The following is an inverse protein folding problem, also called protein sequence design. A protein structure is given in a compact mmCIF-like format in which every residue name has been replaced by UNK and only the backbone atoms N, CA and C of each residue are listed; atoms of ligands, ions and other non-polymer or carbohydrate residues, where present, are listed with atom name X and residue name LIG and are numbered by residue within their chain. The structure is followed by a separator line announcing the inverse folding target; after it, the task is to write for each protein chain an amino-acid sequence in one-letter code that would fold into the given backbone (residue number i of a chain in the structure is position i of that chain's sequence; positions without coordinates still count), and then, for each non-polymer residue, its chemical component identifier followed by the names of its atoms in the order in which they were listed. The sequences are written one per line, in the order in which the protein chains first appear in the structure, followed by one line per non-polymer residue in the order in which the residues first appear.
data_IF_105833727751
#
_entry.id   IF_105833727751
#
_cell.length_a   1.000
_cell.length_b   1.000
_cell.length_c   1.000
_cell.angle_alpha   90.00
_cell.angle_beta   90.00
_cell.angle_gamma   90.00
#
_symmetry.space_group_name_H-M   'P 1'
#
loop_
_entity.id
_entity.type
_entity.pdbx_description
1 polymer ?
#
# COMPACT_ATOMS: atom_id res chain seq x y z
N UNK A 1 6.50 -2.31 -7.61
CA UNK A 1 5.56 -2.89 -8.31
C UNK A 1 5.20 -4.23 -7.95
N UNK A 2 4.68 -4.37 -6.61
CA UNK A 2 4.34 -6.02 -6.43
C UNK A 2 2.63 -6.29 -6.39
N UNK A 3 2.52 -7.42 -5.03
CA UNK A 3 0.84 -8.11 -5.29
C UNK A 3 0.14 -7.24 -4.54
N UNK A 4 -1.27 -7.10 -4.85
CA UNK A 4 -2.42 -6.65 -4.67
C UNK A 4 -3.51 -7.33 -3.77
N UNK A 5 -3.84 -7.16 -2.50
CA UNK A 5 -4.80 -7.94 -1.96
C UNK A 5 -6.02 -7.02 -1.21
N UNK A 6 -7.03 -7.82 -1.75
CA UNK A 6 -8.52 -7.57 -0.54
C UNK A 6 -8.03 -7.34 0.37
N UNK A 7 -8.35 -6.41 1.22
CA UNK A 7 -7.59 -6.66 3.13
C UNK A 7 -8.97 -5.97 3.18
N UNK A 8 -9.20 -6.20 4.75
CA UNK A 8 -10.62 -5.99 5.45
C UNK A 8 -9.84 -4.90 6.58
N UNK A 9 -9.77 -3.41 6.32
CA UNK A 9 -9.16 -2.49 7.71
C UNK A 9 -9.85 -2.54 8.65
N UNK A 10 -9.52 -2.94 9.52
CA UNK A 10 -10.46 -2.89 11.21
C UNK A 10 -10.76 -1.55 11.93
N UNK A 11 -10.18 -0.70 12.18
CA UNK A 11 -10.66 0.76 12.48
C UNK A 11 -11.03 1.79 11.77
N UNK A 12 -11.74 2.49 11.95
CA UNK A 12 -13.16 3.22 12.93
C UNK A 12 -14.36 1.59 12.18
N UNK A 13 -13.97 0.88 11.45
CA UNK A 13 -15.05 0.25 11.05
C UNK A 13 -14.42 -0.53 9.51
N UNK A 14 -15.11 -2.09 9.16
CA UNK A 14 -14.77 -2.90 8.35
C UNK A 14 -15.12 -2.11 7.30
N UNK A 15 -14.06 -1.58 6.47
CA UNK A 15 -13.92 -1.02 4.94
C UNK A 15 -12.90 -2.72 4.12
N UNK A 16 -13.36 -2.51 2.55
CA UNK A 16 -12.69 -3.57 1.88
C UNK A 16 -11.57 -2.41 1.30
N UNK A 17 -10.25 -2.96 1.65
CA UNK A 17 -9.15 -2.16 1.12
C UNK A 17 -8.66 -2.84 0.26
N UNK A 18 -7.97 -2.00 -0.79
CA UNK A 18 -6.38 -2.87 -1.88
C UNK A 18 -5.61 -2.58 -1.00
N UNK A 19 -4.79 -3.32 -0.76
CA UNK A 19 -3.49 -3.17 0.32
C UNK A 19 -2.61 -3.98 -1.10
N UNK A 20 -1.48 -2.84 -1.34
CA UNK A 20 -0.57 -3.49 -2.06
C UNK A 20 0.95 -3.60 -1.33
N UNK A 21 1.42 -4.93 -1.54
CA UNK A 21 2.45 -5.43 -0.92
C UNK A 21 3.74 -5.56 -1.87
N UNK A 22 5.22 -4.71 -1.43
CA UNK A 22 6.24 -5.02 -2.60
C UNK A 22 6.63 -6.32 -1.77
N UNK A 23 6.34 -7.12 -2.82
CA UNK A 23 7.42 -8.60 -2.12
C UNK A 23 9.08 -8.81 -1.98
N UNK A 24 9.08 -9.68 -1.22
CA UNK A 24 10.86 -9.58 -0.74
C UNK A 24 11.61 -9.35 -1.67
N UNK A 25 11.77 -10.41 -2.95
CA UNK A 25 12.54 -10.40 -4.49
C UNK A 25 12.63 -9.01 -4.98
N UNK A 26 11.50 -8.00 -4.74
CA UNK A 26 11.66 -6.91 -5.37
C UNK A 26 12.54 -5.84 -4.11
N UNK A 27 12.07 -6.13 -3.33
CA UNK A 27 12.11 -5.18 -1.59
C UNK A 27 14.35 -5.17 -1.97
N UNK A 28 14.66 -6.03 -2.29
CA UNK A 28 16.42 -6.36 -2.51
C UNK A 28 16.87 -5.23 -3.25
N UNK A 29 16.25 -4.31 -4.59
CA UNK A 29 16.38 -3.34 -5.35
C UNK A 29 16.12 -2.65 -4.80
N UNK A 30 16.96 -1.22 -4.90
CA UNK A 30 16.54 -0.17 -3.76
C UNK A 30 15.77 1.16 -4.63
N UNK A 31 16.31 0.77 -5.70
CA UNK A 31 15.37 1.82 -6.69
C UNK A 31 13.79 1.64 -6.52
N UNK A 32 13.37 0.25 -6.63
CA UNK A 32 12.34 -0.60 -6.79
C UNK A 32 11.00 -0.07 -5.58
N UNK A 33 11.70 0.04 -3.99
CA UNK A 33 11.59 0.58 -2.81
C UNK A 33 10.94 1.89 -2.74
N UNK A 34 12.52 2.49 -3.89
CA UNK A 34 12.18 4.15 -3.42
C UNK A 34 11.27 4.05 -4.45
N UNK A 35 10.82 4.08 -5.43
CA UNK A 35 9.58 4.19 -6.31
C UNK A 35 8.16 3.78 -5.64
N UNK A 36 8.38 2.87 -4.64
CA UNK A 36 7.04 2.13 -4.34
C UNK A 36 6.57 2.63 -3.09
N UNK A 37 7.62 3.68 -2.75
CA UNK A 37 7.62 4.73 -1.10
C UNK A 37 7.00 6.15 -2.16
N UNK A 38 7.38 6.62 -2.84
CA UNK A 38 6.95 7.46 -3.88
C UNK A 38 5.95 7.54 -4.38
N UNK A 39 5.05 6.37 -4.55
CA UNK A 39 4.21 6.01 -5.58
C UNK A 39 3.08 6.35 -4.13
N UNK A 40 3.17 5.67 -3.26
CA UNK A 40 2.93 5.76 -2.02
C UNK A 40 2.02 7.29 -1.20
N UNK A 41 3.29 8.28 -1.38
CA UNK A 41 3.58 9.49 -0.82
C UNK A 41 2.87 10.25 -1.56
N UNK A 42 2.76 10.31 -2.81
CA UNK A 42 2.18 10.66 -4.37
C UNK A 42 0.89 10.91 -3.90
N UNK A 43 0.18 9.67 -4.13
CA UNK A 43 -0.71 9.29 -3.95
C UNK A 43 -1.44 9.65 -2.27
N UNK A 44 -1.07 9.80 -1.43
CA UNK A 44 -1.42 10.22 -0.26
C UNK A 44 -2.38 11.64 -0.45
N UNK A 45 -1.64 12.59 -1.49
CA UNK A 45 -2.09 13.66 -1.87
C UNK A 45 -3.13 14.25 -2.17
N UNK A 46 -3.76 13.15 -2.99
CA UNK A 46 -4.30 12.77 -4.65
C UNK A 46 -5.76 12.55 -3.75
N UNK A 47 -6.73 13.77 -3.66
CA UNK A 47 -8.07 13.25 -3.30
C UNK A 47 -9.29 13.84 -4.19
N UNK A 48 -9.93 12.96 -4.68
CA UNK A 48 -10.62 13.19 -6.00
C UNK A 48 -12.07 12.24 -6.13
N UNK A 49 -12.91 12.63 -6.28
CA UNK A 49 -14.00 11.25 -6.21
C UNK A 49 -14.05 10.24 -7.52
N UNK A 50 -13.28 10.38 -8.49
CA UNK A 50 -12.67 9.61 -9.43
C UNK A 50 -11.46 8.89 -9.12
N UNK A 51 -10.60 8.98 -8.47
CA UNK A 51 -9.37 8.59 -7.68
C UNK A 51 -9.05 7.54 -7.42
N UNK A 52 -8.49 6.78 -7.17
CA UNK A 52 -8.21 5.52 -5.76
C UNK A 52 -7.87 6.28 -4.80
N UNK A 53 -8.67 6.23 -3.87
CA UNK A 53 -7.65 7.10 -2.64
C UNK A 53 -6.94 6.00 -1.82
N UNK A 54 -5.48 6.57 -1.88
CA UNK A 54 -4.22 6.25 -0.42
C UNK A 54 -5.05 6.52 0.91
N UNK A 55 -4.77 5.51 1.71
CA UNK A 55 -5.41 5.97 3.61
C UNK A 55 -4.20 6.01 4.02
N UNK A 56 -3.33 5.33 3.66
CA UNK A 56 -2.13 5.06 4.80
C UNK A 56 -1.06 3.88 4.02
N UNK A 57 0.17 4.69 4.10
CA UNK A 57 1.67 3.85 3.43
C UNK A 57 1.89 3.74 4.77
N UNK A 58 3.23 2.55 4.77
CA UNK A 58 4.01 2.30 5.67
C UNK A 58 5.21 1.17 5.25
N UNK A 59 5.48 0.57 6.35
CA UNK A 59 6.86 -0.47 5.89
C UNK A 59 6.46 -1.55 7.70
N UNK A 60 6.00 -2.53 7.53
CA UNK A 60 5.95 -3.76 8.30
C UNK A 60 7.36 -4.37 8.00
N UNK A 61 8.09 -4.71 9.44
CA UNK A 61 9.04 -5.66 9.83
C UNK A 61 8.40 -6.72 10.50
N UNK A 62 8.17 -8.10 9.61
CA UNK A 62 7.39 -8.94 9.62
C UNK A 62 8.34 -9.59 10.63
N UNK A 63 8.18 -10.83 11.21
CA UNK A 63 8.83 -11.44 12.39
C UNK A 63 9.86 -12.69 11.74
N UNK A 64 10.67 -12.37 10.63
CA UNK A 64 10.89 -12.90 9.80
C UNK A 64 12.07 -12.03 9.07
N UNK A 65 13.06 -11.35 8.62
CA UNK A 65 13.87 -10.47 8.38
C UNK A 65 13.84 -10.38 6.73
N UNK A 66 12.04 -9.71 6.11
CA UNK A 66 11.86 -9.47 5.32
C UNK A 66 11.38 -7.94 5.56
N UNK A 67 11.82 -7.08 4.85
CA UNK A 67 10.99 -5.42 4.83
C UNK A 67 10.23 -5.42 3.59
N UNK A 68 8.57 -5.34 4.52
CA UNK A 68 7.49 -5.65 3.50
C UNK A 68 7.18 -3.89 3.74
N UNK A 69 7.46 -2.98 2.43
CA UNK A 69 6.74 -1.91 2.23
C UNK A 69 4.92 -1.99 2.02
N UNK A 70 4.31 -1.64 2.51
CA UNK A 70 2.82 -1.46 2.24
C UNK A 70 2.14 -0.63 1.97
N UNK A 71 1.23 -0.09 1.04
CA UNK A 71 0.49 0.83 0.72
C UNK A 71 -0.70 0.40 0.72
N UNK A 72 -1.90 0.75 1.94
CA UNK A 72 -3.16 0.49 1.64
C UNK A 72 -4.21 1.56 0.72
N UNK A 73 -5.05 1.35 -0.17
CA UNK A 73 -5.91 2.52 -0.89
C UNK A 73 -7.44 1.43 -0.45
N UNK A 74 -8.63 2.61 -0.68
CA UNK A 74 -9.79 1.98 -1.15
C UNK A 74 -10.42 2.38 -2.46
N UNK A 75 -10.59 1.25 -3.12
CA UNK A 75 -11.31 1.20 -3.93
C UNK A 75 -12.59 1.51 -3.30
N UNK A 76 -13.13 2.51 -3.56
CA UNK A 76 -15.01 2.99 -3.42
C UNK A 76 -15.57 2.72 -4.54
N UNK A 77 -16.56 1.80 -4.36
CA UNK A 77 -17.13 1.12 -5.80
C UNK A 77 -18.17 2.37 -5.87
N UNK A 78 -18.03 3.12 -6.74
CA UNK A 78 -19.40 4.15 -7.16
C UNK A 78 -20.37 3.41 -7.81
#
# INVERSE_FOLDING_TARGET
MGSVYLARHAPPGPRNVALKVLGDEMSINPDMVRRFQLEGECALDLKHANLVEVYETGNDEGPTTSRRSTSTGSISEN
#
